data_IF_580394980244
#
_entry.id   IF_580394980244
#
_cell.length_a   1.000
_cell.length_b   1.000
_cell.length_c   1.000
_cell.angle_alpha   90.00
_cell.angle_beta   90.00
_cell.angle_gamma   90.00
#
_symmetry.space_group_name_H-M   'P 1'
#
loop_
_entity.id
_entity.type
_entity.pdbx_description
1 polymer ?
#
# COMPACT_ATOMS: atom_id res chain seq x y z
N UNK A 1 -79.22 -2.99 28.72
CA UNK A 1 -78.71 -2.62 27.24
C UNK A 1 -77.57 -1.63 27.87
N UNK A 2 -76.58 -2.24 27.64
CA UNK A 2 -75.27 -1.32 28.14
C UNK A 2 -74.73 -1.18 26.47
N UNK A 3 -73.92 0.14 26.09
CA UNK A 3 -73.39 -0.18 24.87
C UNK A 3 -71.90 -0.39 25.06
N UNK A 4 -71.11 -1.05 24.46
CA UNK A 4 -69.64 -1.06 24.37
C UNK A 4 -68.56 -0.05 23.41
N UNK A 5 -68.27 0.36 24.80
CA UNK A 5 -66.96 1.35 24.74
C UNK A 5 -65.73 0.50 24.22
N UNK A 6 -65.84 0.65 22.39
CA UNK A 6 -64.57 0.80 21.62
C UNK A 6 -63.41 1.75 21.65
N UNK A 7 -62.39 1.02 22.12
CA UNK A 7 -61.26 2.16 22.43
C UNK A 7 -60.12 1.67 21.40
N UNK A 8 -60.41 2.51 20.38
CA UNK A 8 -58.92 2.32 19.27
C UNK A 8 -58.15 3.18 20.04
N UNK A 9 -56.84 2.31 19.92
CA UNK A 9 -55.34 2.39 20.11
C UNK A 9 -54.98 2.94 18.44
N UNK A 10 -54.69 4.32 18.92
CA UNK A 10 -53.64 4.75 17.78
C UNK A 10 -52.09 4.47 17.96
N UNK A 11 -51.51 3.66 17.39
CA UNK A 11 -50.22 3.01 17.38
C UNK A 11 -49.57 4.10 16.78
N UNK A 12 -48.93 5.06 17.54
CA UNK A 12 -47.78 5.94 17.07
C UNK A 12 -47.11 4.98 16.36
N UNK A 13 -46.60 5.17 15.21
CA UNK A 13 -45.06 4.99 14.02
C UNK A 13 -44.30 6.11 14.30
N UNK A 14 -43.22 5.46 15.50
CA UNK A 14 -42.36 6.29 14.82
C UNK A 14 -41.51 6.67 13.31
N UNK A 15 -41.64 8.16 13.22
CA UNK A 15 -41.22 8.52 11.79
C UNK A 15 -39.69 8.67 11.98
N UNK A 16 -38.95 7.51 10.86
CA UNK A 16 -37.85 7.63 10.52
C UNK A 16 -36.73 9.01 11.06
N UNK A 17 -36.09 9.12 11.71
CA UNK A 17 -35.11 10.66 12.23
C UNK A 17 -34.66 10.35 11.31
N UNK A 18 -33.90 11.46 10.75
CA UNK A 18 -33.01 11.62 10.25
C UNK A 18 -31.99 10.77 9.60
N UNK A 19 -31.77 10.40 8.78
CA UNK A 19 -30.38 9.87 8.53
C UNK A 19 -29.50 10.83 8.11
N UNK A 20 -28.95 11.44 8.81
CA UNK A 20 -27.36 12.54 8.03
C UNK A 20 -26.99 12.25 7.00
N UNK A 21 -27.11 12.60 5.99
CA UNK A 21 -25.85 11.72 4.46
C UNK A 21 -24.78 11.67 5.79
N UNK A 22 -24.46 10.71 5.25
CA UNK A 22 -22.52 10.66 5.62
C UNK A 22 -22.07 11.21 4.46
N UNK A 23 -20.89 12.23 4.80
CA UNK A 23 -20.44 13.13 4.08
C UNK A 23 -19.47 11.88 2.97
N UNK A 24 -20.03 12.02 1.77
CA UNK A 24 -19.61 11.36 0.40
C UNK A 24 -18.21 11.24 0.34
N UNK A 25 -17.46 10.05 0.73
CA UNK A 25 -16.03 9.85 0.55
C UNK A 25 -15.29 10.62 -0.26
N UNK A 26 -14.52 11.57 0.05
CA UNK A 26 -13.66 12.40 -1.05
C UNK A 26 -12.87 11.51 -1.80
N UNK A 27 -12.48 11.85 -3.14
CA UNK A 27 -11.99 10.87 -4.16
C UNK A 27 -10.84 10.08 -3.83
N UNK A 28 -11.23 8.72 -3.79
CA UNK A 28 -10.27 8.30 -3.16
C UNK A 28 -8.46 8.60 -2.78
N UNK A 29 -8.30 8.59 -1.44
CA UNK A 29 -6.70 8.68 -1.25
C UNK A 29 -5.84 7.65 -1.94
N UNK A 30 -5.26 7.64 -2.30
CA UNK A 30 -4.45 6.37 -3.07
C UNK A 30 -3.55 6.09 -1.86
N UNK A 31 -3.14 4.86 -1.75
CA UNK A 31 -2.27 3.96 -0.85
C UNK A 31 -1.05 4.04 -1.29
N UNK A 32 0.02 4.20 -0.40
CA UNK A 32 1.03 4.97 -0.42
C UNK A 32 1.04 5.84 -1.46
N UNK A 33 0.92 7.24 -1.50
CA UNK A 33 -0.13 7.62 -2.44
C UNK A 33 1.16 7.59 -3.74
N UNK A 34 0.38 7.80 -5.11
CA UNK A 34 1.86 7.59 -6.18
C UNK A 34 2.86 8.27 -6.41
N UNK A 35 3.42 8.77 -5.08
CA UNK A 35 4.49 10.10 -5.00
C UNK A 35 5.31 8.96 -3.92
N UNK A 36 4.41 7.81 -3.37
CA UNK A 36 5.29 6.78 -2.15
C UNK A 36 5.97 5.98 -2.82
N UNK A 37 4.89 5.57 -3.84
CA UNK A 37 6.06 3.78 -5.07
C UNK A 37 6.76 4.70 -6.03
N UNK A 38 6.91 6.32 -6.31
CA UNK A 38 7.08 6.50 -7.76
C UNK A 38 8.41 7.31 -6.95
N UNK A 39 8.77 7.45 -5.57
CA UNK A 39 9.92 8.19 -4.94
C UNK A 39 11.08 6.74 -4.39
N UNK A 40 9.77 5.68 -4.17
CA UNK A 40 10.96 4.50 -3.96
C UNK A 40 11.70 4.11 -5.25
N UNK A 41 10.55 3.76 -6.15
CA UNK A 41 10.87 3.31 -7.87
C UNK A 41 12.56 4.26 -7.94
N UNK A 42 12.08 5.51 -8.05
CA UNK A 42 13.38 6.53 -8.19
C UNK A 42 14.29 6.33 -7.45
N UNK A 43 14.82 6.39 -6.25
CA UNK A 43 15.17 5.55 -5.21
C UNK A 43 15.94 4.24 -5.99
N UNK A 44 15.12 3.69 -5.79
CA UNK A 44 16.20 2.19 -6.29
C UNK A 44 16.96 2.16 -7.97
N UNK A 45 16.43 2.56 -8.92
CA UNK A 45 16.57 3.03 -10.32
C UNK A 45 17.91 3.14 -10.19
N UNK A 46 17.81 4.90 -9.74
CA UNK A 46 18.93 5.40 -9.57
C UNK A 46 20.44 5.01 -8.96
N UNK A 47 20.41 3.68 -8.44
CA UNK A 47 21.27 2.93 -7.76
C UNK A 47 21.77 1.45 -8.79
N UNK A 48 20.42 1.15 -9.49
CA UNK A 48 20.74 0.13 -10.30
C UNK A 48 22.61 0.41 -11.35
N UNK A 49 23.03 -0.82 -11.16
CA UNK A 49 23.93 -0.96 -12.01
C UNK A 49 23.50 -1.22 -13.45
N UNK A 50 24.48 -0.55 -14.35
CA UNK A 50 23.91 -0.14 -15.95
C UNK A 50 23.43 -1.55 -16.35
N UNK A 51 24.26 -2.69 -16.02
CA UNK A 51 23.66 -3.75 -16.73
C UNK A 51 22.10 -4.41 -16.10
N UNK A 52 22.24 -3.82 -15.00
CA UNK A 52 20.83 -4.53 -13.90
C UNK A 52 19.28 -3.16 -14.71
N UNK A 53 19.76 -2.15 -14.95
CA UNK A 53 19.03 -1.21 -15.43
C UNK A 53 18.95 -1.59 -16.99
N UNK A 54 19.54 -1.94 -17.77
CA UNK A 54 18.78 -2.50 -18.99
C UNK A 54 18.36 -3.11 -18.94
N UNK A 55 18.55 -4.46 -18.00
CA UNK A 55 17.64 -5.68 -18.24
C UNK A 55 16.53 -5.80 -17.73
N UNK A 56 15.99 -4.23 -16.36
CA UNK A 56 15.01 -4.05 -16.23
C UNK A 56 14.26 -3.23 -17.24
N UNK A 57 14.65 -2.40 -18.04
CA UNK A 57 14.16 -1.24 -18.97
C UNK A 57 13.99 -2.22 -20.13
N UNK A 58 14.37 -3.88 -20.54
CA UNK A 58 14.04 -4.44 -21.61
C UNK A 58 12.69 -5.33 -21.35
N UNK A 59 12.96 -5.50 -19.56
CA UNK A 59 11.54 -5.96 -19.24
C UNK A 59 10.26 -5.18 -19.01
N UNK A 60 10.41 -4.40 -18.58
CA UNK A 60 9.29 -3.61 -18.48
C UNK A 60 8.55 -3.17 -19.96
N UNK A 61 9.29 -3.49 -21.14
CA UNK A 61 8.62 -3.14 -22.51
C UNK A 61 7.74 -3.95 -22.70
N UNK A 62 8.40 -5.49 -22.17
CA UNK A 62 6.88 -6.47 -22.73
C UNK A 62 6.01 -6.75 -21.65
N UNK A 63 5.97 -5.93 -20.85
CA UNK A 63 4.81 -5.68 -19.57
C UNK A 63 3.36 -5.93 -20.36
N UNK A 64 2.52 -6.60 -19.39
CA UNK A 64 1.15 -6.55 -20.54
C UNK A 64 -0.12 -5.86 -20.52
N UNK A 65 0.98 -4.55 -19.37
CA UNK A 65 -0.88 -3.36 -19.56
C UNK A 65 0.71 -2.31 -20.08
N UNK A 66 1.81 -2.36 -21.25
CA UNK A 66 2.71 -1.25 -21.41
C UNK A 66 1.42 -0.20 -22.10
N UNK A 67 1.06 -0.72 -23.24
CA UNK A 67 -0.08 0.55 -23.87
C UNK A 67 -0.11 1.43 -22.59
N UNK A 68 -0.84 1.16 -21.24
CA UNK A 68 -1.26 2.25 -20.84
C UNK A 68 -0.17 2.38 -19.80
N UNK A 69 0.85 1.91 -19.42
CA UNK A 69 2.14 2.44 -18.57
C UNK A 69 2.45 3.55 -19.63
N UNK A 70 2.95 3.00 -20.83
CA UNK A 70 3.68 4.12 -21.74
C UNK A 70 3.19 5.54 -22.48
N UNK A 71 1.93 5.56 -22.16
CA UNK A 71 0.79 6.87 -22.55
C UNK A 71 1.87 8.14 -22.72
N UNK A 72 2.16 8.63 -23.84
CA UNK A 72 3.41 9.96 -23.87
C UNK A 72 4.65 9.64 -23.84
N UNK A 73 4.61 8.29 -23.24
CA UNK A 73 6.46 8.33 -23.59
C UNK A 73 7.53 7.81 -24.69
N UNK A 74 8.50 8.05 -25.17
CA UNK A 74 9.28 7.54 -25.83
C UNK A 74 10.23 6.78 -24.51
N UNK A 75 9.51 4.91 -25.11
CA UNK A 75 10.16 3.83 -23.89
C UNK A 75 11.61 3.47 -24.23
N UNK A 76 11.50 4.14 -25.84
CA UNK A 76 13.07 3.90 -26.39
C UNK A 76 14.10 4.95 -25.42
N UNK A 77 14.11 5.83 -25.34
CA UNK A 77 14.86 6.82 -24.52
C UNK A 77 15.09 6.03 -23.21
N UNK A 78 16.08 7.00 -22.31
CA UNK A 78 16.99 6.25 -20.87
C UNK A 78 15.32 7.55 -20.29
N UNK A 79 14.99 8.42 -20.69
CA UNK A 79 14.23 9.36 -19.65
C UNK A 79 12.59 8.87 -20.09
N UNK A 80 12.78 8.26 -20.76
CA UNK A 80 10.86 7.09 -21.03
C UNK A 80 11.20 5.53 -20.48
N UNK A 81 12.15 5.13 -20.50
CA UNK A 81 12.43 3.92 -19.80
C UNK A 81 12.23 3.87 -18.22
N UNK A 82 13.25 5.62 -17.84
CA UNK A 82 13.06 5.73 -16.43
C UNK A 82 11.52 6.08 -15.78
N UNK A 83 11.01 6.81 -16.53
CA UNK A 83 9.55 6.78 -16.36
C UNK A 83 8.75 5.75 -16.25
N UNK A 84 8.72 5.02 -17.22
CA UNK A 84 8.08 3.75 -16.81
C UNK A 84 8.33 2.70 -15.77
N UNK A 85 9.36 2.67 -15.64
CA UNK A 85 9.82 1.82 -14.33
C UNK A 85 9.19 2.77 -12.91
N UNK A 86 8.72 4.17 -13.12
CA UNK A 86 8.68 4.69 -12.11
C UNK A 86 6.89 4.98 -11.88
N UNK A 87 5.85 4.36 -13.13
CA UNK A 87 4.63 4.31 -13.54
C UNK A 87 4.39 2.98 -13.14
N UNK A 88 5.17 1.59 -13.33
CA UNK A 88 5.00 0.15 -13.17
C UNK A 88 4.74 -0.17 -11.68
N UNK A 89 5.60 0.87 -11.19
CA UNK A 89 5.95 0.87 -9.35
C UNK A 89 4.09 0.75 -9.24
N UNK A 90 3.53 1.98 -9.59
CA UNK A 90 2.18 2.36 -9.34
C UNK A 90 0.99 1.06 -10.22
N UNK A 91 1.13 0.61 -11.09
CA UNK A 91 0.63 -0.36 -11.23
C UNK A 91 -0.45 -1.19 -10.85
N UNK A 92 -0.22 -1.74 -9.79
CA UNK A 92 -0.95 -3.01 -8.90
C UNK A 92 -1.89 -2.00 -8.19
N UNK A 93 -1.64 -1.08 -7.96
CA UNK A 93 -2.97 0.12 -7.55
C UNK A 93 -4.07 0.36 -8.39
N UNK A 94 -3.33 0.14 -9.53
CA UNK A 94 -4.20 0.78 -10.83
C UNK A 94 -4.71 -0.08 -11.33
N UNK A 95 -4.89 -1.42 -10.93
CA UNK A 95 -5.84 -2.23 -11.59
C UNK A 95 -7.03 -2.59 -10.51
N UNK A 96 -6.43 -2.31 -9.41
CA UNK A 96 -7.83 -2.28 -8.23
C UNK A 96 -9.39 -1.61 -8.86
N UNK A 97 -8.96 -0.55 -9.51
CA UNK A 97 -9.69 -0.07 -10.30
C UNK A 97 -10.18 -0.27 -11.64
N UNK A 98 -9.43 -1.28 -12.35
CA UNK A 98 -9.67 -1.64 -13.53
C UNK A 98 -10.79 -2.49 -13.67
N UNK A 99 -11.50 -2.58 -14.51
CA UNK A 99 -12.65 -3.14 -14.30
C UNK A 99 -12.74 -4.38 -15.28
N UNK A 100 -11.57 -4.69 -15.76
CA UNK A 100 -10.95 -6.09 -16.48
C UNK A 100 -9.81 -7.21 -15.60
N UNK A 101 -10.10 -6.60 -14.15
CA UNK A 101 -9.59 -7.27 -13.43
C UNK A 101 -10.96 -7.71 -12.40
N UNK A 102 -10.65 -8.83 -11.75
CA UNK A 102 -11.33 -9.28 -10.70
C UNK A 102 -11.21 -9.25 -9.23
N UNK A 103 -11.98 -9.11 -8.51
CA UNK A 103 -11.67 -9.43 -6.75
C UNK A 103 -11.96 -10.32 -6.40
N UNK A 104 -10.93 -11.58 -5.93
CA UNK A 104 -11.05 -12.96 -5.88
C UNK A 104 -11.83 -13.24 -4.14
N UNK A 105 -11.97 -11.78 -3.41
CA UNK A 105 -12.24 -11.94 -1.95
C UNK A 105 -13.61 -11.50 -2.22
N UNK A 106 -14.25 -11.26 -3.14
CA UNK A 106 -15.54 -10.75 -3.26
C UNK A 106 -16.55 -12.14 -4.35
N UNK A 107 -17.30 -12.67 -3.24
CA UNK A 107 -18.08 -14.12 -3.72
C UNK A 107 -19.17 -13.25 -5.29
N UNK A 108 -18.89 -11.95 -5.01
CA UNK A 108 -19.81 -11.53 -6.13
C UNK A 108 -19.34 -11.01 -7.34
N UNK A 109 -17.84 -11.22 -7.44
CA UNK A 109 -16.91 -10.94 -8.48
C UNK A 109 -16.79 -12.26 -9.56
N UNK A 110 -16.81 -11.84 -10.50
CA UNK A 110 -16.69 -13.76 -11.57
C UNK A 110 -15.32 -13.37 -12.28
N UNK A 111 -14.60 -13.98 -12.61
CA UNK A 111 -13.61 -14.35 -12.88
C UNK A 111 -13.48 -13.71 -14.62
N UNK A 112 -13.06 -12.75 -14.94
CA UNK A 112 -12.86 -12.21 -16.38
C UNK A 112 -11.84 -12.86 -17.25
N UNK A 113 -11.88 -13.27 -18.43
CA UNK A 113 -10.95 -13.72 -19.74
C UNK A 113 -9.52 -12.78 -19.37
N UNK A 114 -8.88 -14.50 -19.51
CA UNK A 114 -7.29 -13.93 -19.64
C UNK A 114 -7.15 -12.93 -20.39
N UNK A 115 -6.32 -11.80 -20.31
CA UNK A 115 -5.61 -10.88 -21.40
C UNK A 115 -4.10 -11.79 -21.90
N UNK A 116 -4.00 -11.41 -23.03
CA UNK A 116 -2.60 -12.11 -23.46
C UNK A 116 -1.47 -11.96 -22.68
N UNK A 117 -0.51 -12.09 -21.89
CA UNK A 117 0.79 -11.66 -21.23
C UNK A 117 0.50 -11.84 -19.74
N UNK A 118 -0.75 -11.86 -19.45
CA UNK A 118 -1.17 -11.46 -17.79
C UNK A 118 -1.09 -13.49 -17.35
N UNK A 119 -0.44 -13.27 -16.57
CA UNK A 119 -0.64 -14.80 -15.52
C UNK A 119 -2.12 -15.02 -15.14
N UNK A 120 -2.29 -14.14 -14.15
CA UNK A 120 -4.08 -13.73 -14.00
C UNK A 120 -4.29 -12.46 -14.26
N UNK A 121 -5.67 -12.14 -14.10
CA UNK A 121 -6.09 -11.46 -14.42
C UNK A 121 -7.17 -10.84 -12.64
N UNK A 122 -6.84 -11.37 -11.46
CA UNK A 122 -7.06 -11.16 -10.14
C UNK A 122 -6.45 -9.95 -9.86
N UNK A 123 -6.91 -9.31 -8.69
CA UNK A 123 -6.78 -7.37 -8.54
C UNK A 123 -5.38 -8.01 -7.42
N UNK A 124 -5.47 -9.80 -6.78
CA UNK A 124 -4.45 -9.59 -5.79
C UNK A 124 -4.40 -8.78 -4.49
N UNK A 125 -5.47 -8.13 -4.05
CA UNK A 125 -5.80 -7.41 -2.88
C UNK A 125 -4.90 -8.12 -1.64
N UNK A 126 -4.65 -9.04 -1.09
CA UNK A 126 -3.80 -9.38 0.02
C UNK A 126 -2.77 -9.67 -0.56
N UNK A 127 -2.13 -9.14 -1.61
CA UNK A 127 -1.01 -8.97 -1.83
C UNK A 127 -0.05 -8.27 -1.26
N UNK A 128 -1.14 -6.65 -0.80
CA UNK A 128 -0.36 -5.30 -0.46
C UNK A 128 -0.15 -5.31 0.88
N UNK A 129 -0.23 -6.34 1.41
CA UNK A 129 -0.58 -6.61 2.93
C UNK A 129 0.14 -7.86 3.50
N UNK A 130 1.19 -7.38 5.13
CA UNK A 130 1.29 -8.31 5.82
C UNK A 130 0.80 -8.11 7.23
N UNK A 131 -0.69 -8.24 7.56
CA UNK A 131 -1.15 -7.79 8.78
C UNK A 131 -0.50 -8.70 10.22
N UNK A 132 -0.04 -7.74 11.21
CA UNK A 132 0.54 -8.31 12.40
C UNK A 132 -0.64 -7.80 13.41
N UNK A 133 -1.64 -8.02 13.33
CA UNK A 133 -2.71 -7.58 14.29
C UNK A 133 -2.57 -7.38 16.25
N UNK A 134 -2.64 -6.22 16.17
CA UNK A 134 -2.77 -6.01 17.55
C UNK A 134 -3.94 -5.81 18.82
N UNK A 135 -3.71 -5.94 19.70
CA UNK A 135 -4.62 -5.04 20.91
C UNK A 135 -4.15 -4.17 21.82
N UNK A 136 -4.79 -3.44 22.39
CA UNK A 136 -4.70 -2.47 23.59
C UNK A 136 -5.64 -2.71 25.00
N UNK A 137 -6.71 -3.70 24.39
CA UNK A 137 -7.77 -4.02 25.51
C UNK A 137 -8.30 -5.25 25.77
N UNK A 138 -7.27 -6.06 24.67
CA UNK A 138 -7.34 -7.66 25.55
C UNK A 138 -8.23 -8.14 24.41
N UNK A 139 -8.79 -7.57 23.51
CA UNK A 139 -9.45 -8.12 22.58
C UNK A 139 -8.68 -9.24 21.94
N UNK A 140 -9.22 -10.40 21.11
CA UNK A 140 -8.63 -11.33 20.62
C UNK A 140 -8.15 -10.92 19.16
N UNK A 141 -6.85 -10.84 19.03
CA UNK A 141 -6.64 -10.60 17.30
C UNK A 141 -6.96 -11.30 16.09
N UNK A 142 -6.63 -11.11 15.08
CA UNK A 142 -7.06 -11.83 13.66
C UNK A 142 -5.93 -12.58 13.39
N UNK A 143 -5.78 -13.47 13.28
CA UNK A 143 -4.61 -14.37 12.48
C UNK A 143 -4.34 -13.81 11.09
N UNK A 144 -2.83 -14.09 10.89
CA UNK A 144 -2.60 -13.52 9.85
C UNK A 144 -3.30 -14.53 8.68
N UNK A 145 -3.71 -13.82 7.57
CA UNK A 145 -4.37 -14.06 6.16
C UNK A 145 -2.97 -14.51 5.13
N UNK A 146 -3.28 -15.37 4.36
CA UNK A 146 -2.51 -15.71 3.03
C UNK A 146 -3.72 -15.85 2.35
N UNK A 147 -3.22 -15.75 0.89
CA UNK A 147 -1.90 -14.88 0.05
C UNK A 147 -1.66 -13.18 0.62
N UNK A 148 -0.29 -13.44 1.25
CA UNK A 148 0.04 -11.99 1.54
C UNK A 148 1.56 -11.40 1.02
N UNK A 149 1.97 -10.46 1.45
CA UNK A 149 3.05 -9.94 1.07
C UNK A 149 4.25 -10.77 0.67
N UNK A 150 4.12 -11.44 2.27
CA UNK A 150 5.35 -12.25 2.74
C UNK A 150 5.62 -13.62 2.17
N UNK A 151 4.31 -14.07 1.72
CA UNK A 151 4.18 -15.19 0.91
C UNK A 151 4.44 -15.24 -0.18
N UNK A 152 4.56 -14.17 -0.81
CA UNK A 152 4.41 -13.99 -2.38
C UNK A 152 5.57 -13.39 -2.46
N UNK A 153 6.37 -12.54 -2.18
CA UNK A 153 7.20 -12.21 -2.69
C UNK A 153 8.39 -12.53 -3.08
N UNK A 154 8.89 -14.07 -2.73
CA UNK A 154 9.96 -14.50 -2.56
C UNK A 154 9.81 -15.34 -3.92
N UNK A 155 8.87 -15.85 -3.99
CA UNK A 155 8.19 -16.65 -5.80
C UNK A 155 8.30 -15.69 -6.55
N UNK A 156 8.25 -14.06 -6.66
CA UNK A 156 8.11 -13.55 -7.72
C UNK A 156 9.18 -13.05 -7.67
N UNK A 157 9.65 -13.06 -6.85
CA UNK A 157 11.65 -12.58 -6.68
C UNK A 157 12.26 -13.71 -7.59
N UNK A 158 12.09 -14.96 -7.32
CA UNK A 158 12.44 -15.86 -8.12
C UNK A 158 12.29 -16.54 -9.46
N UNK A 159 11.04 -16.08 -9.83
CA UNK A 159 9.94 -16.06 -11.12
C UNK A 159 10.83 -14.64 -11.82
N UNK A 160 11.10 -13.89 -11.34
CA UNK A 160 11.44 -12.18 -12.20
C UNK A 160 12.95 -13.23 -12.49
N UNK A 161 13.69 -13.59 -11.51
CA UNK A 161 15.63 -14.55 -12.06
C UNK A 161 15.50 -15.37 -12.88
N UNK A 162 14.07 -16.02 -13.33
CA UNK A 162 13.90 -17.56 -14.27
C UNK A 162 14.23 -16.68 -15.58
N UNK A 163 15.04 -16.65 -16.33
CA UNK A 163 14.97 -16.30 -17.64
C UNK A 163 14.35 -17.54 -18.50
N UNK A 164 13.84 -19.10 -18.09
CA UNK A 164 12.45 -19.40 -19.38
C UNK A 164 11.48 -19.03 -19.33
N UNK A 165 11.03 -18.04 -18.46
CA UNK A 165 9.67 -17.60 -18.06
C UNK A 165 9.55 -16.43 -19.52
N UNK A 166 8.38 -16.16 -19.41
CA UNK A 166 8.25 -15.64 -20.93
C UNK A 166 8.12 -13.96 -19.97
N UNK A 167 8.93 -12.99 -20.86
CA UNK A 167 9.64 -11.73 -20.33
C UNK A 167 8.22 -11.24 -20.30
N UNK A 168 6.73 -11.31 -20.81
CA UNK A 168 5.60 -10.30 -20.01
C UNK A 168 5.42 -11.01 -18.68
N UNK A 169 5.57 -12.19 -18.49
CA UNK A 169 5.28 -12.96 -16.98
C UNK A 169 6.26 -11.83 -15.98
N UNK A 170 7.53 -12.00 -16.06
CA UNK A 170 8.37 -11.70 -15.22
C UNK A 170 8.53 -9.83 -15.57
N UNK A 171 8.12 -9.50 -16.47
CA UNK A 171 7.74 -7.94 -16.23
C UNK A 171 6.62 -7.38 -15.61
N UNK A 172 5.41 -8.25 -15.48
CA UNK A 172 4.25 -8.44 -13.91
C UNK A 172 4.79 -8.59 -13.05
N UNK A 173 5.40 -9.85 -12.57
CA UNK A 173 6.01 -9.87 -11.53
C UNK A 173 6.93 -8.78 -11.11
N UNK A 174 7.72 -7.99 -11.56
CA UNK A 174 8.51 -6.77 -11.73
C UNK A 174 7.99 -5.64 -11.07
N UNK A 175 6.20 -5.46 -11.87
CA UNK A 175 5.62 -4.23 -11.22
C UNK A 175 4.93 -4.59 -9.79
N UNK A 176 4.86 -5.85 -9.34
CA UNK A 176 4.21 -6.39 -8.02
C UNK A 176 5.90 -6.73 -7.41
N UNK A 177 6.73 -6.86 -7.84
CA UNK A 177 7.82 -7.02 -6.14
C UNK A 177 8.38 -5.31 -5.95
N UNK A 178 8.50 -4.11 -7.15
CA UNK A 178 8.52 -2.76 -6.62
C UNK A 178 7.25 -2.50 -5.76
N UNK A 179 5.79 -2.60 -6.20
CA UNK A 179 5.15 -2.47 -4.85
C UNK A 179 5.24 -2.89 -4.07
N UNK A 180 4.62 -4.25 -3.66
CA UNK A 180 5.40 -4.94 -2.39
C UNK A 180 6.54 -4.81 -1.17
N UNK A 181 7.26 -4.33 -1.90
CA UNK A 181 8.60 -3.84 -1.55
C UNK A 181 8.46 -2.42 -1.11
N UNK A 182 7.36 -1.46 -1.92
CA UNK A 182 6.84 -0.58 -1.25
C UNK A 182 6.09 -0.36 -0.15
N UNK A 183 5.09 -1.23 0.06
CA UNK A 183 3.59 -1.87 0.73
C UNK A 183 4.32 -2.24 2.73
N UNK A 184 5.20 -3.37 2.37
CA UNK A 184 6.23 -4.21 3.31
C UNK A 184 6.83 -2.67 4.67
N UNK A 185 7.14 -1.82 3.81
CA UNK A 185 7.17 -0.75 4.30
C UNK A 185 6.59 0.38 4.68
N UNK A 186 5.12 0.64 4.28
CA UNK A 186 4.17 1.05 4.84
C UNK A 186 3.83 0.82 6.31
N UNK A 187 3.83 1.46 7.57
CA UNK A 187 2.99 1.16 8.79
C UNK A 187 2.01 0.28 8.76
N UNK A 188 1.11 1.14 8.18
CA UNK A 188 -0.18 0.74 8.00
C UNK A 188 -0.93 -0.52 7.66
N UNK A 189 0.44 -1.30 5.89
CA UNK A 189 0.28 -2.15 5.38
C UNK A 189 0.73 -3.66 6.37
N UNK A 190 1.36 -3.11 7.52
CA UNK A 190 2.15 -4.10 8.17
C UNK A 190 1.29 -4.60 9.39
N UNK A 191 -0.16 -3.63 10.21
CA UNK A 191 -0.89 -3.68 10.91
C UNK A 191 -2.02 -3.78 10.66
N UNK A 192 -3.13 -3.80 12.35
CA UNK A 192 -4.21 -3.81 12.20
C UNK A 192 -4.97 -3.79 14.16
N UNK A 193 -5.38 -2.62 13.86
CA UNK A 193 -5.84 -2.73 15.58
C UNK A 193 -7.14 -3.39 15.76
N UNK A 194 -6.99 -4.34 16.72
CA UNK A 194 -7.84 -5.43 16.97
C UNK A 194 -8.69 -4.17 18.36
N UNK A 195 -9.86 -3.77 18.58
CA UNK A 195 -10.46 -3.38 20.00
C UNK A 195 -12.14 -4.27 20.01
N UNK A 196 -12.37 -3.89 21.60
CA UNK A 196 -14.10 -4.42 21.37
C UNK A 196 -14.85 -3.67 21.14
N UNK A 197 -15.17 -2.67 20.05
CA UNK A 197 -15.74 -1.60 19.36
C UNK A 197 -15.31 -2.04 17.41
N UNK A 198 -13.95 -3.16 17.41
CA UNK A 198 -14.12 -3.54 16.50
C UNK A 198 -13.19 -4.47 16.52
N UNK A 199 -13.93 -6.01 16.54
CA UNK A 199 -13.50 -7.22 16.51
C UNK A 199 -12.87 -7.76 16.04
N UNK A 200 -12.78 -7.39 14.40
CA UNK A 200 -12.60 -7.72 13.41
C UNK A 200 -11.24 -6.77 12.58
N UNK A 201 -10.77 -5.77 13.85
CA UNK A 201 -9.44 -5.00 13.69
C UNK A 201 -10.05 -3.67 12.80
N UNK A 202 -8.91 -2.74 11.96
CA UNK A 202 -9.22 -1.78 11.43
C UNK A 202 -9.00 -1.55 10.53
N UNK A 203 -9.00 -2.92 9.91
CA UNK A 203 -8.00 -3.14 8.70
C UNK A 203 -7.02 -1.82 8.02
N UNK A 204 -5.93 -2.16 8.72
CA UNK A 204 -4.99 -1.17 8.97
C UNK A 204 -5.01 0.00 8.89
N UNK A 205 -6.01 0.85 10.18
CA UNK A 205 -6.37 2.30 9.98
C UNK A 205 -7.16 2.60 8.92
N UNK A 206 -8.23 2.13 7.89
CA UNK A 206 -9.26 2.71 7.13
C UNK A 206 -10.35 2.86 7.84
N UNK A 207 -10.44 1.89 9.09
CA UNK A 207 -11.47 1.73 9.80
C UNK A 207 -11.32 3.40 11.20
N UNK A 208 -9.89 3.36 11.24
CA UNK A 208 -9.62 4.43 12.31
C UNK A 208 -9.68 5.92 11.36
N UNK A 209 -10.72 6.89 12.17
CA UNK A 209 -10.90 7.95 11.38
C UNK A 209 -9.65 8.74 12.70
N UNK A 210 -9.04 9.98 11.77
CA UNK A 210 -8.47 10.83 12.79
C UNK A 210 -8.59 12.53 12.04
N UNK A 211 -8.82 13.06 13.01
CA UNK A 211 -8.73 14.68 12.30
C UNK A 211 -7.43 15.12 12.95
N UNK A 212 -7.18 16.51 11.86
CA UNK A 212 -5.99 16.66 11.39
C UNK A 212 -5.65 18.38 11.45
N UNK A 213 -7.08 19.02 11.49
CA UNK A 213 -7.25 19.98 11.39
C UNK A 213 -8.24 21.00 12.63
N UNK A 214 -8.64 22.06 12.80
CA UNK A 214 -9.58 22.72 13.51
C UNK A 214 -10.69 22.31 13.65
N UNK A 215 -11.21 21.75 12.53
CA UNK A 215 -12.88 21.32 12.13
C UNK A 215 -13.08 20.03 11.68
N UNK A 216 -14.17 19.47 12.42
CA UNK A 216 -14.50 18.11 11.95
C UNK A 216 -14.49 18.01 10.52
N UNK A 217 -14.19 18.65 9.09
CA UNK A 217 -14.69 19.05 8.15
C UNK A 217 -12.70 18.21 8.01
N UNK A 218 -11.91 18.13 8.60
CA UNK A 218 -10.69 18.13 8.18
C UNK A 218 -10.49 16.55 8.67
N UNK A 219 -11.30 15.17 9.27
CA UNK A 219 -10.86 14.01 9.06
C UNK A 219 -10.63 13.25 7.82
N UNK A 220 -9.73 12.52 8.00
CA UNK A 220 -9.25 11.54 7.20
C UNK A 220 -9.21 10.16 7.98
N UNK A 221 -9.19 9.10 7.08
CA UNK A 221 -9.07 7.86 7.87
C UNK A 221 -7.17 7.96 8.06
N UNK A 222 -6.94 6.83 9.50
CA UNK A 222 -5.76 6.98 9.51
C UNK A 222 -4.46 6.42 8.07
N UNK A 223 -4.86 5.29 8.06
CA UNK A 223 -4.30 4.76 6.71
C UNK A 223 -3.99 5.68 5.81
N UNK A 224 -4.76 6.83 5.02
CA UNK A 224 -4.66 7.49 4.41
C UNK A 224 -3.71 8.74 4.42
N UNK A 225 -4.07 9.08 5.88
CA UNK A 225 -2.70 9.77 6.61
C UNK A 225 -1.63 9.76 6.11
N UNK A 226 -0.87 8.30 6.65
CA UNK A 226 0.06 7.67 6.55
C UNK A 226 0.52 7.62 4.99
N UNK A 227 -0.21 7.19 3.99
CA UNK A 227 0.37 7.19 2.75
C UNK A 227 0.74 8.60 1.90
N UNK A 228 0.10 9.73 2.81
CA UNK A 228 0.23 10.92 2.21
C UNK A 228 0.86 11.79 2.57
N UNK A 229 1.66 11.44 3.94
CA UNK A 229 2.94 11.80 4.84
C UNK A 229 4.34 12.27 4.00
N UNK A 230 4.41 11.48 2.73
CA UNK A 230 5.75 12.01 1.83
C UNK A 230 5.26 12.84 0.92
N UNK A 231 4.60 13.20 1.12
CA UNK A 231 4.10 14.43 -0.18
C UNK A 231 2.82 14.05 -1.16
N UNK A 232 2.31 14.71 -1.97
CA UNK A 232 1.86 14.35 -2.91
C UNK A 232 2.67 14.65 -4.56
N UNK A 233 3.63 14.42 -4.59
CA UNK A 233 4.20 15.29 -6.06
C UNK A 233 4.01 14.25 -7.43
N UNK A 234 3.33 14.69 -7.91
CA UNK A 234 2.92 14.31 -9.62
C UNK A 234 4.21 14.11 -10.85
N UNK A 235 4.22 15.56 -10.82
CA UNK A 235 5.79 15.64 -11.69
C UNK A 235 6.89 15.11 -11.43
N UNK A 236 7.49 14.71 -12.64
CA UNK A 236 8.72 14.17 -12.50
C UNK A 236 9.82 14.26 -11.49
N UNK A 237 10.51 15.45 -12.10
CA UNK A 237 10.94 16.58 -11.58
C UNK A 237 10.84 16.85 -10.20
N UNK A 238 9.59 16.74 -9.86
CA UNK A 238 9.43 17.00 -8.17
C UNK A 238 10.05 16.07 -7.47
N UNK A 239 9.70 14.55 -8.09
CA UNK A 239 10.01 13.04 -7.99
C UNK A 239 11.92 12.79 -7.51
N UNK A 240 11.95 13.85 -8.46
CA UNK A 240 13.60 13.14 -8.71
C UNK A 240 13.93 14.45 -7.11
N UNK A 241 13.81 15.77 -7.15
CA UNK A 241 14.22 16.29 -5.88
C UNK A 241 13.96 15.77 -4.74
N UNK A 242 12.74 15.02 -4.91
CA UNK A 242 11.90 14.51 -3.58
C UNK A 242 12.73 13.57 -3.29
N UNK A 243 13.53 12.32 -4.37
CA UNK A 243 14.19 10.91 -4.08
C UNK A 243 15.22 11.56 -3.74
N UNK A 244 16.24 12.68 -4.45
CA UNK A 244 17.92 13.40 -3.95
C UNK A 244 17.54 13.81 -2.46
N UNK A 245 16.55 14.48 -1.77
CA UNK A 245 16.33 14.98 -0.72
C UNK A 245 16.13 14.13 0.35
N UNK A 246 15.37 12.78 0.03
CA UNK A 246 15.56 11.62 1.33
C UNK A 246 16.59 10.80 1.31
N UNK A 247 17.42 11.05 -0.19
CA UNK A 247 18.67 10.05 -0.15
C UNK A 247 19.98 10.63 0.69
N UNK A 248 19.65 12.06 0.67
CA UNK A 248 20.93 13.15 1.25
C UNK A 248 20.18 13.33 2.76
N UNK A 249 18.94 13.05 3.25
CA UNK A 249 18.40 12.73 4.33
C UNK A 249 18.90 11.64 5.72
N UNK A 250 19.04 10.70 4.67
CA UNK A 250 19.12 9.33 4.85
C UNK A 250 20.09 8.18 4.13
N UNK A 251 21.33 8.64 4.40
CA UNK A 251 22.72 8.53 3.11
C UNK A 251 22.52 6.80 3.68
N UNK A 252 23.02 5.83 2.68
CA UNK A 252 23.94 4.66 3.23
C UNK A 252 24.86 4.92 3.87
N UNK A 253 24.93 4.03 5.17
CA UNK A 253 26.03 3.61 6.11
C UNK A 253 26.94 3.21 5.15
N UNK A 254 28.07 3.57 5.70
CA UNK A 254 29.40 3.57 4.44
C UNK A 254 29.67 1.93 5.02
N UNK A 255 29.16 0.90 4.07
CA UNK A 255 29.41 -0.39 4.55
C UNK A 255 28.51 -1.65 3.60
N UNK A 256 27.55 -0.99 3.50
CA UNK A 256 26.84 -1.85 1.79
C UNK A 256 26.16 -3.25 2.53
N UNK A 257 26.71 -3.92 3.68
CA UNK A 257 26.27 -5.08 4.09
C UNK A 257 24.74 -5.45 4.78
N UNK A 258 24.33 -4.00 4.87
CA UNK A 258 22.85 -3.97 5.29
C UNK A 258 21.71 -3.95 4.48
N UNK A 259 21.78 -4.43 3.31
CA UNK A 259 21.27 -5.06 2.39
C UNK A 259 21.21 -5.69 1.40
N UNK A 260 22.32 -6.90 1.93
CA UNK A 260 22.18 -7.80 1.27
C UNK A 260 20.90 -8.98 1.26
N UNK A 261 20.39 -9.35 0.31
CA UNK A 261 19.28 -9.87 0.42
C UNK A 261 19.68 -11.44 -0.64
N UNK A 262 19.44 -12.31 0.45
CA UNK A 262 19.34 -13.37 -0.15
C UNK A 262 18.51 -14.46 -0.71
N UNK A 263 18.85 -15.31 -1.01
CA UNK A 263 17.74 -15.97 -1.85
C UNK A 263 16.36 -17.16 -1.59
N UNK A 264 15.34 -17.42 -1.74
CA UNK A 264 14.74 -18.72 -1.35
C UNK A 264 14.08 -18.77 -0.25
N UNK A 265 14.75 -19.56 1.15
CA UNK A 265 13.69 -19.39 1.86
C UNK A 265 14.05 -18.36 3.11
N UNK A 266 15.43 -18.06 2.52
CA UNK A 266 15.66 -16.78 3.95
C UNK A 266 15.22 -15.24 3.03
N UNK A 267 15.47 -15.19 2.32
CA UNK A 267 13.84 -13.94 1.84
C UNK A 267 13.03 -13.65 1.85
N UNK A 268 12.05 -15.36 2.23
CA UNK A 268 11.30 -14.95 3.28
C UNK A 268 11.01 -14.63 4.77
N UNK A 269 12.18 -14.96 5.43
CA UNK A 269 12.91 -14.41 6.60
C UNK A 269 12.74 -12.69 6.59
N UNK A 270 14.30 -12.32 5.54
CA UNK A 270 13.93 -10.92 5.26
C UNK A 270 12.97 -10.14 5.28
N UNK A 271 12.02 -10.48 4.39
CA UNK A 271 10.28 -10.38 3.60
C UNK A 271 9.63 -9.67 5.50
N UNK A 272 9.87 -11.06 6.15
CA UNK A 272 8.83 -11.16 7.10
C UNK A 272 9.76 -9.60 8.43
N UNK A 273 11.23 -9.87 8.59
CA UNK A 273 11.62 -8.77 9.25
C UNK A 273 11.10 -7.66 8.86
N UNK A 274 10.83 -7.00 7.33
CA UNK A 274 10.79 -6.08 7.09
C UNK A 274 9.19 -5.00 7.49
N UNK A 275 8.34 -6.27 7.23
CA UNK A 275 6.78 -6.06 7.90
C UNK A 275 6.95 -5.83 9.63
N UNK A 276 7.63 -6.51 9.77
CA UNK A 276 7.80 -7.09 11.62
C UNK A 276 8.14 -5.49 12.05
N UNK A 277 9.30 -4.74 11.32
CA UNK A 277 9.88 -3.53 11.59
C UNK A 277 8.58 -2.64 11.54
N UNK A 278 7.78 -2.43 10.42
CA UNK A 278 6.57 -1.53 9.91
C UNK A 278 5.63 -1.74 10.97
N UNK A 279 5.29 -3.03 11.32
CA UNK A 279 4.35 -3.27 12.49
C UNK A 279 4.69 -2.41 13.66
N UNK A 280 6.07 -2.90 14.12
CA UNK A 280 6.08 -1.88 15.28
C UNK A 280 6.54 -0.69 15.07
N UNK A 281 6.90 0.01 14.46
CA UNK A 281 6.62 1.72 13.94
C UNK A 281 4.54 1.82 14.07
N UNK A 282 3.83 0.80 13.38
CA UNK A 282 2.84 1.00 13.53
C UNK A 282 2.14 1.11 14.61
N UNK A 283 2.21 0.45 15.60
CA UNK A 283 2.14 -0.08 16.98
C UNK A 283 2.38 0.75 18.23
N UNK A 284 3.53 1.03 17.99
CA UNK A 284 4.30 2.76 19.04
C UNK A 284 4.07 3.97 18.81
N UNK A 285 4.14 4.55 17.28
CA UNK A 285 3.88 5.31 16.79
C UNK A 285 2.91 5.65 15.90
N UNK A 286 2.10 4.66 14.94
CA UNK A 286 1.16 5.35 14.24
C UNK A 286 -0.05 5.62 15.10
N UNK A 287 -0.58 4.33 15.87
CA UNK A 287 -1.24 4.12 16.66
C UNK A 287 -1.36 4.78 18.22
N UNK A 288 -0.42 5.84 18.37
CA UNK A 288 0.45 6.42 19.76
C UNK A 288 -0.86 7.89 20.17
N UNK A 289 -2.09 7.11 20.12
CA UNK A 289 -3.59 7.56 20.61
C UNK A 289 -4.29 6.50 20.90
N UNK A 290 -5.33 7.10 21.82
CA UNK A 290 -6.53 6.37 22.20
C UNK A 290 -7.23 5.44 21.35
N UNK A 291 -7.67 4.57 21.52
CA UNK A 291 -8.98 3.81 20.91
C UNK A 291 -10.22 5.14 20.58
N UNK A 292 -10.82 5.37 19.21
CA UNK A 292 -11.93 5.98 19.38
C UNK A 292 -12.84 5.02 20.15
N UNK A 293 -13.98 5.72 21.13
CA UNK A 293 -15.06 5.36 21.61
C UNK A 293 -16.13 5.55 20.50
N UNK A 294 -17.31 4.39 20.54
CA UNK A 294 -18.56 3.98 19.56
C UNK A 294 -18.83 5.41 19.63
N UNK A 295 -19.56 6.10 19.11
CA UNK A 295 -19.96 7.34 18.89
C UNK A 295 -19.30 8.29 19.51
N UNK A 296 -17.88 8.04 19.24
CA UNK A 296 -16.61 9.69 19.85
C UNK A 296 -16.20 10.41 18.64
N UNK A 297 -16.07 11.72 18.98
CA UNK A 297 -15.17 12.05 18.07
C UNK A 297 -14.22 11.77 17.52
N UNK A 298 -13.35 11.42 16.50
CA UNK A 298 -12.26 11.41 15.98
C UNK A 298 -10.76 11.97 16.54
N UNK A 299 -10.32 11.30 17.28
CA UNK A 299 -9.05 11.43 17.90
C UNK A 299 -8.27 12.54 17.02
N UNK A 300 -7.85 14.05 17.65
CA UNK A 300 -7.01 15.00 16.89
C UNK A 300 -5.36 14.77 16.68
N UNK A 301 -4.99 14.39 15.54
CA UNK A 301 -3.56 14.32 15.51
C UNK A 301 -2.77 15.84 15.39
N UNK A 302 -1.69 15.66 16.58
CA UNK A 302 -0.94 16.56 17.35
C UNK A 302 0.47 17.37 15.65
N UNK A 303 0.43 18.61 15.51
CA UNK A 303 2.03 18.95 14.94
C UNK A 303 2.83 18.21 14.92
N UNK A 304 3.11 17.74 16.34
CA UNK A 304 4.33 17.02 16.93
C UNK A 304 4.16 15.34 16.67
N UNK A 305 2.81 14.72 16.16
CA UNK A 305 2.78 13.47 15.92
C UNK A 305 2.79 13.68 14.30
N UNK A 306 2.27 14.70 13.21
CA UNK A 306 2.85 14.81 12.25
C UNK A 306 4.07 14.97 11.50
N UNK A 307 4.86 15.77 12.08
CA UNK A 307 6.31 16.31 12.51
C UNK A 307 6.90 14.68 12.36
N UNK A 308 6.55 13.79 13.69
CA UNK A 308 7.16 12.61 13.56
C UNK A 308 6.87 11.23 12.67
N UNK A 309 5.93 11.53 12.26
CA UNK A 309 5.05 10.71 11.17
C UNK A 309 5.85 10.49 10.12
N UNK A 310 5.87 11.80 9.34
CA UNK A 310 6.68 12.19 8.33
C UNK A 310 8.03 12.46 7.99
N UNK A 311 8.74 12.14 9.23
CA UNK A 311 10.30 11.58 9.42
C UNK A 311 10.13 10.42 8.95
N UNK A 312 9.36 9.58 10.19
CA UNK A 312 9.68 8.41 9.51
C UNK A 312 8.70 8.06 8.42
N UNK A 313 8.15 8.33 7.87
CA UNK A 313 7.65 7.89 6.52
C UNK A 313 8.73 8.38 5.50
N UNK A 314 9.66 9.06 5.55
CA UNK A 314 10.45 9.55 4.58
C UNK A 314 11.75 8.45 4.29
N UNK A 315 12.16 8.18 6.12
CA UNK A 315 12.83 6.93 6.37
C UNK A 315 12.90 6.02 5.83
N UNK A 316 11.14 5.63 5.97
CA UNK A 316 11.09 3.69 5.12
C UNK A 316 10.90 4.05 3.65
N UNK A 317 10.85 5.44 3.33
CA UNK A 317 10.70 5.20 1.96
C UNK A 317 11.95 5.05 1.06
N UNK A 318 12.68 5.61 1.93
CA UNK A 318 14.66 5.62 1.20
C UNK A 318 14.80 4.34 1.67
N UNK A 319 14.42 3.74 2.76
CA UNK A 319 14.86 2.42 2.85
C UNK A 319 14.32 1.32 1.88
N UNK A 320 13.48 1.40 1.98
CA UNK A 320 12.43 0.77 0.58
C UNK A 320 13.19 0.88 -0.75
N UNK A 321 13.46 2.10 -1.32
CA UNK A 321 14.32 2.22 -2.40
C UNK A 321 15.56 1.69 -2.50
N UNK A 322 16.45 1.42 -1.13
CA UNK A 322 17.70 0.66 -0.71
C UNK A 322 17.57 -0.64 -1.45
N UNK A 323 16.42 -1.17 -0.45
CA UNK A 323 16.15 -2.19 -0.02
C UNK A 323 15.79 -3.07 -2.15
N UNK A 324 14.89 -2.16 -2.22
CA UNK A 324 14.45 -2.89 -3.71
C UNK A 324 15.78 -2.20 -4.56
N UNK A 325 16.42 -1.87 -4.52
CA UNK A 325 17.76 -1.71 -5.57
C UNK A 325 18.46 -3.07 -5.60
N UNK A 326 19.23 -3.53 -4.41
CA UNK A 326 19.83 -4.40 -3.68
C UNK A 326 18.98 -5.79 -4.56
N UNK A 327 17.36 -6.17 -3.92
CA UNK A 327 16.77 -7.28 -4.00
C UNK A 327 17.04 -7.25 -6.08
N UNK A 328 16.77 -6.53 -7.01
CA UNK A 328 16.48 -6.15 -8.44
C UNK A 328 18.29 -6.67 -8.75
N UNK A 329 19.37 -6.08 -8.07
CA UNK A 329 20.68 -6.61 -8.14
C UNK A 329 21.16 -7.73 -8.23
N UNK A 330 20.62 -8.70 -6.99
CA UNK A 330 20.42 -10.19 -6.48
C UNK A 330 19.78 -10.70 -7.58
N UNK A 331 18.72 -10.42 -8.53
CA UNK A 331 17.73 -11.27 -9.11
C UNK A 331 18.32 -11.29 -10.85
N UNK A 332 18.66 -9.83 -10.94
CA UNK A 332 18.95 -9.37 -12.49
C UNK A 332 20.18 -8.79 -12.72
N UNK A 333 21.32 -8.83 -11.68
CA UNK A 333 22.62 -7.91 -11.59
C UNK A 333 23.51 -9.47 -12.27
#
# INVERSE_FOLDING_TARGET
MSPLLVLSFLLAVPTAADARPHPRPSPAVAMWDATGHRAIAAIAYDRLQPATRARVDALLRSHPALDSLSVGLDVSSPVGARELFLRASVWPDLIRRDRRFYTETDPASVPTPLLAGFPTMARRAGWHYLTRSFSTDGTPTQSLQAPNAATILPGLADALADAALPASIRAYDLSWIMHIVGDLHQPMHGTSRSTAARLNGDAGGNAEWVQLGATSADTMNLHAVWDGLVGRESRTIQLDSLAQQLTAGFPLSRGGSDYTIPDGAALAAVVSDWADESATLARYVAYDFPPREVGGAPPRLTTAYLTLAGAIARQRVTLAGYRLAALLETRLG
#
